data_IF_160738991106
#
_entry.id   IF_160738991106
#
_cell.length_a   1.000
_cell.length_b   1.000
_cell.length_c   1.000
_cell.angle_alpha   90.00
_cell.angle_beta   90.00
_cell.angle_gamma   90.00
#
_symmetry.space_group_name_H-M   'P 1'
#
loop_
_entity.id
_entity.type
_entity.pdbx_description
1 polymer ?
#
# COMPACT_ATOMS: atom_id res chain seq x y z
N UNK A 1 19.91 -21.90 14.23
CA UNK A 1 19.42 -23.18 13.41
C UNK A 1 18.84 -21.78 12.52
N UNK A 2 19.11 -21.56 10.77
CA UNK A 2 18.42 -20.43 10.44
C UNK A 2 17.36 -20.24 9.81
N UNK A 3 16.53 -18.98 9.98
CA UNK A 3 14.91 -19.27 10.28
C UNK A 3 14.52 -19.53 8.43
N UNK A 4 15.24 -20.13 7.83
CA UNK A 4 14.95 -20.41 6.32
C UNK A 4 14.60 -21.63 6.58
N UNK A 5 14.69 -22.94 6.83
CA UNK A 5 14.65 -23.79 7.19
C UNK A 5 13.16 -24.29 7.87
N UNK A 6 12.81 -23.64 8.69
CA UNK A 6 11.25 -23.52 9.04
C UNK A 6 10.02 -23.26 8.25
N UNK A 7 10.35 -22.52 7.03
CA UNK A 7 9.42 -22.24 6.06
C UNK A 7 9.50 -23.49 4.89
N UNK A 8 10.69 -24.15 4.71
CA UNK A 8 10.52 -25.29 3.76
C UNK A 8 9.89 -26.63 4.09
N UNK A 9 9.00 -26.49 3.10
CA UNK A 9 7.99 -27.43 3.39
C UNK A 9 8.54 -28.64 2.30
N UNK A 10 8.75 -29.61 2.76
CA UNK A 10 9.11 -31.00 2.63
C UNK A 10 7.59 -32.30 2.22
N UNK A 11 6.95 -32.02 2.62
CA UNK A 11 5.44 -32.81 2.39
C UNK A 11 5.22 -32.77 1.83
N UNK A 12 5.16 -34.18 0.18
CA UNK A 12 4.65 -34.04 -0.96
C UNK A 12 3.11 -33.73 -1.01
N UNK A 13 2.44 -33.90 0.07
CA UNK A 13 0.84 -33.27 -0.04
C UNK A 13 0.59 -32.13 0.54
N UNK A 14 1.55 -31.60 1.59
CA UNK A 14 1.66 -29.58 1.51
C UNK A 14 1.83 -29.19 0.63
N UNK A 15 2.90 -29.62 -0.21
CA UNK A 15 3.49 -29.12 -1.25
C UNK A 15 2.70 -28.67 -2.36
N UNK A 16 1.75 -30.17 -2.85
CA UNK A 16 0.80 -30.11 -3.74
C UNK A 16 -0.43 -29.59 -3.35
N UNK A 17 -0.75 -29.17 -2.60
CA UNK A 17 -2.21 -28.43 -1.92
C UNK A 17 -1.51 -27.48 -2.11
N UNK A 18 -0.60 -27.01 -2.03
CA UNK A 18 -0.16 -25.44 -1.62
C UNK A 18 -0.21 -24.95 -3.36
N UNK A 19 0.35 -25.70 -3.88
CA UNK A 19 0.45 -25.50 -5.73
C UNK A 19 -0.67 -25.30 -6.14
N UNK A 20 -1.80 -26.14 -5.57
CA UNK A 20 -3.09 -26.41 -5.88
C UNK A 20 -3.36 -24.85 -5.83
N UNK A 21 -3.29 -24.48 -4.72
CA UNK A 21 -4.03 -23.12 -4.29
C UNK A 21 -3.46 -21.85 -5.48
N UNK A 22 -2.20 -21.88 -5.65
CA UNK A 22 -1.65 -21.22 -6.45
C UNK A 22 -1.96 -21.16 -7.76
N UNK A 23 -2.47 -22.43 -8.58
CA UNK A 23 -2.81 -22.76 -9.79
C UNK A 23 -4.63 -22.53 -9.80
N UNK A 24 -5.05 -22.79 -8.67
CA UNK A 24 -6.89 -21.99 -8.58
C UNK A 24 -6.86 -20.73 -8.67
N UNK A 25 -6.34 -19.92 -8.25
CA UNK A 25 -5.85 -18.38 -8.69
C UNK A 25 -5.03 -18.09 -9.76
N UNK A 26 -4.78 -19.02 -10.43
CA UNK A 26 -3.62 -18.45 -11.26
C UNK A 26 -2.54 -17.55 -11.36
N UNK A 27 -1.86 -17.51 -10.04
CA UNK A 27 -0.69 -16.93 -9.76
C UNK A 27 0.31 -16.93 -10.65
N UNK A 28 0.66 -15.59 -10.98
CA UNK A 28 1.61 -14.76 -11.97
C UNK A 28 2.85 -15.66 -11.01
N UNK A 29 3.83 -16.40 -11.80
CA UNK A 29 5.41 -16.51 -11.39
C UNK A 29 6.36 -16.51 -12.23
N UNK A 30 7.83 -15.76 -11.73
CA UNK A 30 8.63 -15.42 -12.11
C UNK A 30 9.80 -16.46 -12.05
N UNK A 31 9.69 -17.35 -13.58
CA UNK A 31 11.42 -17.96 -13.79
C UNK A 31 12.28 -17.28 -14.09
N UNK A 32 13.69 -17.62 -13.09
CA UNK A 32 14.65 -17.05 -13.24
C UNK A 32 15.54 -17.90 -14.33
N UNK A 33 16.39 -16.84 -15.58
CA UNK A 33 16.99 -17.60 -16.83
C UNK A 33 18.59 -17.57 -16.49
N UNK A 34 18.61 -17.06 -15.30
CA UNK A 34 20.44 -16.85 -14.91
C UNK A 34 20.72 -15.29 -15.20
N UNK A 35 21.31 -15.31 -14.43
CA UNK A 35 21.73 -13.75 -13.81
C UNK A 35 20.80 -12.77 -13.37
N UNK A 36 20.00 -11.92 -14.51
CA UNK A 36 19.12 -11.33 -13.89
C UNK A 36 18.27 -11.25 -15.01
N UNK A 37 17.80 -11.63 -15.78
CA UNK A 37 16.45 -11.97 -16.48
C UNK A 37 15.81 -13.20 -15.87
N UNK A 38 14.63 -13.01 -16.13
CA UNK A 38 13.08 -13.59 -15.88
C UNK A 38 12.44 -13.49 -17.01
N UNK A 39 11.64 -14.42 -16.85
CA UNK A 39 10.30 -14.97 -17.60
C UNK A 39 9.21 -14.84 -16.37
N UNK A 40 8.34 -14.13 -16.71
CA UNK A 40 6.86 -14.22 -16.43
C UNK A 40 5.76 -15.31 -16.90
N UNK A 41 5.05 -16.27 -16.13
CA UNK A 41 4.62 -17.72 -16.85
C UNK A 41 3.36 -17.19 -15.67
N UNK A 42 2.40 -18.32 -15.88
CA UNK A 42 1.30 -18.75 -15.08
C UNK A 42 1.50 -19.70 -15.00
N UNK A 43 0.81 -20.09 -13.53
CA UNK A 43 0.68 -22.06 -12.84
C UNK A 43 -0.91 -21.87 -13.50
N UNK A 44 -0.81 -22.65 -14.53
CA UNK A 44 -2.43 -23.42 -15.30
C UNK A 44 -3.14 -24.30 -14.73
N UNK A 45 -2.63 -25.67 -14.37
CA UNK A 45 -3.03 -26.69 -14.14
C UNK A 45 -1.69 -27.73 -13.40
N UNK A 46 -2.56 -28.43 -12.52
CA UNK A 46 -1.92 -29.44 -11.34
C UNK A 46 -2.41 -30.97 -11.69
N UNK A 47 -1.50 -31.70 -12.21
CA UNK A 47 -1.82 -33.14 -12.64
C UNK A 47 -1.29 -34.10 -11.12
N UNK A 48 -2.01 -34.77 -10.20
CA UNK A 48 -1.56 -35.21 -9.19
C UNK A 48 -1.36 -36.35 -9.99
N UNK A 49 -2.04 -37.23 -10.58
CA UNK A 49 -1.80 -38.85 -11.03
C UNK A 49 -0.34 -38.52 -11.82
N UNK A 50 0.07 -37.60 -12.65
CA UNK A 50 1.40 -37.98 -13.23
C UNK A 50 2.42 -36.73 -12.52
N UNK A 51 2.14 -36.10 -11.48
CA UNK A 51 3.21 -35.58 -10.71
C UNK A 51 3.82 -34.46 -10.95
N UNK A 52 2.98 -33.83 -12.11
CA UNK A 52 3.28 -32.41 -13.38
C UNK A 52 2.37 -31.58 -12.98
N UNK A 53 2.89 -30.01 -13.37
CA UNK A 53 2.87 -28.98 -13.16
C UNK A 53 2.66 -28.06 -14.52
N UNK A 54 1.42 -27.67 -14.97
CA UNK A 54 1.21 -26.63 -16.49
C UNK A 54 1.67 -25.44 -16.03
N UNK A 55 2.46 -25.10 -16.99
CA UNK A 55 2.56 -23.31 -17.03
C UNK A 55 2.03 -22.42 -18.04
N UNK A 56 1.74 -21.61 -18.25
CA UNK A 56 1.56 -20.80 -19.88
C UNK A 56 2.89 -20.87 -19.82
N UNK A 57 2.71 -20.39 -21.46
CA UNK A 57 4.11 -19.61 -22.45
C UNK A 57 4.08 -17.90 -21.88
N UNK A 58 5.33 -17.36 -21.31
CA UNK A 58 5.49 -16.28 -21.37
C UNK A 58 5.36 -15.37 -22.76
N UNK A 59 5.33 -14.18 -22.94
CA UNK A 59 5.09 -13.41 -23.67
C UNK A 59 6.12 -13.27 -25.06
N UNK A 60 7.36 -13.51 -24.22
CA UNK A 60 8.49 -13.74 -25.41
C UNK A 60 9.10 -15.14 -25.43
N UNK A 61 8.98 -15.36 -27.37
CA UNK A 61 9.61 -16.90 -27.44
C UNK A 61 11.46 -16.67 -27.27
N UNK A 62 11.87 -16.02 -27.04
CA UNK A 62 13.24 -15.59 -26.92
C UNK A 62 13.41 -16.23 -25.27
N UNK A 63 12.84 -15.66 -24.60
CA UNK A 63 12.88 -16.13 -22.78
C UNK A 63 11.81 -17.92 -23.09
N UNK A 64 11.37 -18.02 -23.31
CA UNK A 64 10.39 -19.37 -23.26
C UNK A 64 11.72 -19.86 -23.76
N UNK A 65 12.32 -20.04 -25.20
CA UNK A 65 13.09 -21.28 -25.89
C UNK A 65 14.32 -20.90 -24.46
N UNK A 66 15.15 -19.76 -24.11
CA UNK A 66 15.99 -19.79 -22.77
C UNK A 66 15.66 -20.24 -21.53
N UNK A 67 14.38 -20.60 -21.39
CA UNK A 67 13.89 -21.34 -19.69
C UNK A 67 14.23 -23.14 -20.07
N UNK A 68 14.12 -23.35 -21.16
CA UNK A 68 14.22 -24.55 -21.31
C UNK A 68 15.83 -24.99 -21.36
N UNK A 69 16.15 -23.95 -21.63
CA UNK A 69 18.00 -24.58 -21.34
C UNK A 69 18.66 -24.09 -19.87
N UNK A 70 17.98 -23.68 -19.25
CA UNK A 70 18.20 -23.79 -17.59
C UNK A 70 18.13 -24.77 -16.92
N UNK A 71 19.20 -25.48 -16.51
CA UNK A 71 19.12 -26.26 -15.43
C UNK A 71 18.62 -25.67 -13.86
N UNK A 72 18.19 -26.72 -13.56
CA UNK A 72 17.45 -26.43 -11.85
C UNK A 72 16.54 -25.15 -11.89
N UNK A 73 16.01 -24.42 -12.72
CA UNK A 73 15.32 -23.22 -13.20
C UNK A 73 14.58 -22.92 -11.45
N UNK A 74 14.53 -21.82 -10.84
CA UNK A 74 14.26 -21.23 -9.42
C UNK A 74 12.91 -20.45 -10.17
N UNK A 75 11.57 -20.72 -9.26
CA UNK A 75 10.50 -20.29 -9.48
C UNK A 75 10.09 -19.37 -8.53
N UNK A 76 9.63 -18.11 -8.41
CA UNK A 76 9.10 -17.25 -7.39
C UNK A 76 7.77 -16.48 -7.70
N UNK A 77 7.24 -16.05 -6.83
CA UNK A 77 5.92 -15.88 -6.78
C UNK A 77 5.70 -14.80 -5.35
N UNK A 78 4.63 -14.21 -5.28
CA UNK A 78 3.70 -13.83 -3.96
C UNK A 78 2.18 -13.86 -4.11
N UNK A 79 2.00 -14.66 -3.10
CA UNK A 79 0.46 -15.44 -3.49
C UNK A 79 -0.11 -14.79 -1.63
N UNK A 80 -0.83 -14.17 -1.50
CA UNK A 80 -1.57 -13.11 -0.30
C UNK A 80 -0.29 -12.54 0.21
N UNK A 81 0.37 -12.15 -0.07
CA UNK A 81 1.71 -11.54 0.69
C UNK A 81 2.52 -12.72 1.18
N UNK A 82 2.35 -14.12 1.26
CA UNK A 82 3.44 -15.47 1.47
C UNK A 82 4.06 -15.38 0.11
N UNK A 83 5.54 -15.28 0.57
CA UNK A 83 6.78 -15.92 -0.13
C UNK A 83 6.84 -17.15 -0.81
N UNK A 84 6.61 -17.36 -2.03
CA UNK A 84 6.69 -18.53 -2.43
C UNK A 84 8.08 -18.53 -3.31
N UNK A 85 8.64 -19.87 -3.32
CA UNK A 85 9.61 -19.99 -4.04
C UNK A 85 9.99 -21.63 -4.42
N UNK A 86 10.67 -22.12 -5.61
CA UNK A 86 10.96 -23.72 -5.88
C UNK A 86 11.35 -23.71 -6.68
N UNK A 87 12.20 -24.44 -6.68
CA UNK A 87 12.88 -25.35 -8.25
C UNK A 87 13.19 -26.79 -8.35
N UNK A 88 12.90 -27.03 -9.45
CA UNK A 88 12.64 -28.38 -10.45
C UNK A 88 13.67 -28.42 -11.21
N UNK A 89 13.55 -29.73 -11.34
CA UNK A 89 15.28 -30.34 -12.40
C UNK A 89 15.10 -29.75 -13.46
N UNK A 90 14.26 -29.66 -14.36
CA UNK A 90 13.94 -29.44 -15.74
C UNK A 90 12.47 -28.80 -16.41
N UNK A 91 12.52 -28.01 -16.99
CA UNK A 91 11.34 -27.68 -17.69
C UNK A 91 10.93 -28.41 -19.33
N UNK A 92 9.81 -28.57 -19.35
CA UNK A 92 10.08 -29.43 -20.63
C UNK A 92 9.07 -28.74 -21.11
N UNK A 93 8.58 -28.81 -23.14
CA UNK A 93 7.35 -28.25 -23.89
C UNK A 93 6.62 -29.16 -23.53
N UNK A 94 4.98 -28.70 -23.43
CA UNK A 94 4.02 -29.84 -23.62
C UNK A 94 2.83 -29.49 -24.80
N UNK A 95 1.51 -29.53 -24.68
CA UNK A 95 0.57 -29.40 -24.90
C UNK A 95 -0.54 -28.96 -24.19
N UNK A 96 -1.01 -28.04 -23.82
CA UNK A 96 -2.26 -27.78 -22.26
C UNK A 96 -3.56 -27.76 -23.41
N UNK A 97 -4.27 -28.32 -23.49
CA UNK A 97 -5.69 -27.57 -24.44
C UNK A 97 -5.73 -26.92 -25.66
N UNK A 98 -4.77 -27.94 -26.90
CA UNK A 98 -4.33 -27.37 -27.67
C UNK A 98 -3.22 -26.10 -27.39
N UNK A 99 -3.16 -25.40 -26.78
CA UNK A 99 -1.54 -24.18 -26.71
C UNK A 99 -0.40 -24.83 -25.73
N UNK A 100 0.46 -23.93 -26.56
CA UNK A 100 1.79 -24.67 -26.24
C UNK A 100 1.94 -24.11 -25.15
N UNK A 101 2.74 -25.30 -23.94
CA UNK A 101 2.53 -25.11 -22.43
C UNK A 101 4.24 -25.83 -22.28
N UNK A 102 4.64 -25.46 -20.92
CA UNK A 102 5.69 -25.49 -19.77
C UNK A 102 5.15 -26.92 -19.11
N UNK A 103 5.53 -28.31 -19.20
CA UNK A 103 5.60 -29.18 -18.09
C UNK A 103 6.77 -29.31 -17.40
N UNK A 104 6.75 -28.76 -15.61
CA UNK A 104 7.61 -29.20 -14.59
C UNK A 104 6.85 -30.23 -13.62
N UNK A 105 7.86 -31.37 -13.25
CA UNK A 105 7.33 -32.11 -12.13
C UNK A 105 7.00 -31.29 -11.07
N UNK A 106 6.21 -32.01 -10.01
CA UNK A 106 6.14 -31.38 -8.49
C UNK A 106 7.49 -31.44 -7.91
N UNK A 107 7.96 -30.29 -7.48
CA UNK A 107 9.15 -29.63 -6.65
C UNK A 107 9.22 -30.67 -5.27
N UNK A 108 10.32 -31.09 -4.92
CA UNK A 108 10.53 -31.93 -3.86
C UNK A 108 10.60 -31.10 -2.52
N UNK A 109 11.16 -29.51 -2.89
CA UNK A 109 10.61 -28.67 -1.32
C UNK A 109 10.08 -27.55 -2.32
N UNK A 110 9.22 -26.63 -1.40
CA UNK A 110 8.50 -25.66 -1.50
C UNK A 110 8.62 -24.57 -0.38
N UNK A 111 9.71 -23.59 -0.90
CA UNK A 111 9.72 -22.10 0.43
C UNK A 111 8.29 -21.96 0.54
N UNK A 112 7.97 -21.64 1.76
CA UNK A 112 6.28 -20.80 1.66
C UNK A 112 6.62 -20.15 3.03
N UNK A 113 6.86 -19.19 3.09
CA UNK A 113 6.85 -18.06 3.78
C UNK A 113 5.74 -17.11 4.38
N UNK A 114 4.97 -17.54 5.26
CA UNK A 114 4.20 -16.32 5.47
C UNK A 114 4.61 -15.66 6.58
N UNK A 115 4.79 -14.39 6.39
CA UNK A 115 5.95 -13.52 7.53
C UNK A 115 4.19 -12.59 7.84
N UNK A 116 3.24 -12.95 7.85
CA UNK A 116 2.28 -12.25 8.46
C UNK A 116 1.35 -12.66 9.89
N UNK A 117 1.72 -12.32 10.97
CA UNK A 117 1.24 -13.21 12.00
C UNK A 117 -0.70 -12.88 12.20
N UNK A 118 -0.68 -11.27 11.19
CA UNK A 118 -1.83 -10.81 11.01
C UNK A 118 -2.85 -10.29 10.06
N UNK A 119 -3.81 -10.60 9.51
CA UNK A 119 -4.42 -10.32 8.67
C UNK A 119 -4.61 -8.53 8.33
N UNK A 120 -4.63 -8.15 7.20
CA UNK A 120 -4.11 -6.72 6.70
C UNK A 120 -5.39 -6.50 5.82
N UNK A 121 -6.24 -5.37 6.19
CA UNK A 121 -7.47 -4.57 5.67
C UNK A 121 -7.10 -3.21 5.00
N UNK A 122 -7.39 -3.77 3.27
CA UNK A 122 -6.89 -2.04 2.64
C UNK A 122 -8.09 -1.13 2.96
N UNK A 123 -7.67 -0.02 3.46
CA UNK A 123 -8.41 1.26 3.33
C UNK A 123 -9.38 1.49 2.62
N UNK A 124 -10.26 2.20 2.75
CA UNK A 124 -11.54 2.20 1.77
C UNK A 124 -11.25 3.46 1.12
N UNK A 125 -11.04 3.70 -0.26
CA UNK A 125 -10.84 4.61 -0.91
C UNK A 125 -12.46 5.80 -0.67
N UNK A 126 -13.13 5.47 -0.43
CA UNK A 126 -14.42 6.48 0.22
C UNK A 126 -14.38 7.13 1.41
N UNK A 127 -13.60 6.73 2.44
CA UNK A 127 -13.79 7.18 3.57
C UNK A 127 -12.16 6.55 4.36
N UNK A 128 -11.00 7.46 3.65
CA UNK A 128 -9.62 7.21 3.76
C UNK A 128 -9.45 7.02 5.47
N UNK A 129 -8.58 5.64 5.86
CA UNK A 129 -8.25 6.19 7.26
C UNK A 129 -6.90 6.77 7.55
N UNK A 130 -6.39 7.51 8.19
CA UNK A 130 -5.24 8.34 8.55
C UNK A 130 -4.81 8.33 9.75
N UNK A 131 -3.59 8.57 9.95
CA UNK A 131 -2.82 8.80 11.80
C UNK A 131 -2.82 10.19 11.69
N UNK A 132 -2.61 10.20 12.86
CA UNK A 132 -2.06 11.43 13.12
C UNK A 132 -0.82 11.43 14.24
N UNK A 133 0.23 12.44 13.49
CA UNK A 133 1.93 12.20 14.17
C UNK A 133 1.84 14.24 14.34
N UNK A 134 2.32 14.34 15.76
CA UNK A 134 2.51 15.42 16.09
C UNK A 134 4.05 15.39 15.89
N UNK A 135 4.43 16.64 15.84
CA UNK A 135 5.73 16.91 15.32
C UNK A 135 6.53 17.72 16.42
N UNK A 136 7.81 16.94 16.93
CA UNK A 136 8.28 17.53 18.34
C UNK A 136 9.03 18.89 17.99
N UNK A 137 8.90 20.05 18.54
CA UNK A 137 9.54 21.18 18.60
C UNK A 137 10.96 21.25 18.32
N UNK A 138 12.07 21.63 17.83
CA UNK A 138 13.39 21.96 17.61
C UNK A 138 13.92 22.67 19.29
N UNK A 139 15.02 22.17 19.76
CA UNK A 139 15.34 22.12 20.86
C UNK A 139 16.68 23.31 20.34
N UNK A 140 16.99 23.95 21.42
CA UNK A 140 18.08 25.06 20.83
C UNK A 140 19.81 24.23 20.27
N UNK A 141 19.39 23.09 20.76
CA UNK A 141 20.96 22.02 20.19
C UNK A 141 20.26 21.12 19.06
N UNK A 142 19.28 21.42 18.53
CA UNK A 142 18.95 20.90 17.63
C UNK A 142 19.74 21.12 16.51
N UNK A 143 19.62 20.47 15.60
CA UNK A 143 20.74 20.53 14.03
C UNK A 143 19.61 21.56 12.86
N UNK A 144 20.60 22.20 11.92
CA UNK A 144 20.16 23.08 11.64
C UNK A 144 19.10 22.68 10.45
N UNK A 145 19.50 21.27 10.29
CA UNK A 145 18.89 20.79 8.44
C UNK A 145 17.13 20.65 9.63
N UNK A 146 17.38 20.18 10.98
CA UNK A 146 15.98 19.53 11.86
C UNK A 146 15.18 20.89 11.75
N UNK A 147 15.63 21.95 12.09
CA UNK A 147 15.26 23.40 12.05
C UNK A 147 14.77 23.92 11.21
N UNK A 148 15.13 23.70 9.88
CA UNK A 148 14.72 24.52 8.77
C UNK A 148 13.69 23.41 8.00
N UNK A 149 13.69 21.98 8.19
CA UNK A 149 13.12 20.51 7.87
C UNK A 149 11.68 21.05 8.92
N UNK A 150 11.55 21.42 10.05
CA UNK A 150 10.36 21.74 10.73
C UNK A 150 9.62 23.17 10.26
N UNK A 151 10.62 24.16 10.27
CA UNK A 151 9.55 25.70 9.52
C UNK A 151 9.18 25.30 8.01
N UNK A 152 9.49 24.10 7.15
CA UNK A 152 8.69 24.03 5.97
C UNK A 152 8.13 23.04 6.30
N UNK A 153 8.45 22.27 7.46
CA UNK A 153 6.72 21.47 7.31
C UNK A 153 5.46 21.99 7.98
N UNK A 154 5.78 22.51 9.42
CA UNK A 154 5.05 23.59 9.96
C UNK A 154 4.95 24.90 8.77
N UNK A 155 4.82 25.01 7.81
CA UNK A 155 3.97 26.08 6.93
C UNK A 155 3.45 24.82 5.85
N UNK A 156 3.65 23.96 5.43
CA UNK A 156 2.91 23.30 4.96
C UNK A 156 1.28 22.43 5.59
N UNK A 157 1.68 22.36 6.91
CA UNK A 157 0.53 21.95 7.28
C UNK A 157 -0.40 23.32 7.56
N UNK A 158 0.21 24.41 7.83
CA UNK A 158 -0.99 25.70 7.88
C UNK A 158 -1.62 25.82 6.66
N UNK A 159 -0.68 25.47 5.67
CA UNK A 159 -1.65 25.87 4.16
C UNK A 159 -2.17 24.66 3.88
N UNK A 160 -2.33 23.64 4.40
CA UNK A 160 -3.03 22.43 4.37
C UNK A 160 -4.62 22.69 5.08
N UNK A 161 -4.19 23.18 6.10
CA UNK A 161 -5.35 23.59 7.52
C UNK A 161 -6.19 24.81 6.55
N UNK A 162 -5.38 26.26 6.15
CA UNK A 162 -6.14 26.74 5.13
C UNK A 162 -6.84 26.82 4.16
N UNK A 163 -6.45 25.72 3.38
CA UNK A 163 -7.13 24.86 2.65
C UNK A 163 -8.31 24.24 2.83
N UNK A 164 -8.28 23.56 3.87
CA UNK A 164 -9.33 23.05 4.56
C UNK A 164 -10.59 24.09 4.85
N UNK A 165 -10.15 25.22 5.38
CA UNK A 165 -11.40 25.67 5.87
C UNK A 165 -11.48 26.54 4.98
N UNK A 166 -10.77 27.02 3.54
CA UNK A 166 -11.58 27.68 2.46
C UNK A 166 -11.99 27.06 1.86
N UNK A 167 -12.27 25.31 1.90
CA UNK A 167 -13.05 24.40 1.18
C UNK A 167 -13.95 24.49 2.03
N UNK A 168 -14.54 24.26 3.39
CA UNK A 168 -15.78 24.80 4.13
C UNK A 168 -16.74 25.38 3.50
N UNK A 169 -15.73 26.69 3.77
CA UNK A 169 -16.52 27.94 3.32
C UNK A 169 -16.94 27.83 1.93
N UNK A 170 -16.31 27.21 1.16
CA UNK A 170 -16.44 27.18 -0.56
C UNK A 170 -18.05 26.31 -0.60
N UNK A 171 -18.12 25.46 0.12
CA UNK A 171 -19.28 24.32 0.43
C UNK A 171 -20.43 24.88 1.27
N UNK A 172 -19.93 25.64 2.03
CA UNK A 172 -21.26 26.45 2.75
C UNK A 172 -22.10 27.83 1.41
N UNK A 173 -20.74 28.41 0.96
CA UNK A 173 -21.02 29.41 0.05
C UNK A 173 -22.20 28.27 -0.84
N UNK A 174 -21.97 27.13 -1.68
CA UNK A 174 -22.70 26.71 -2.30
C UNK A 174 -23.84 26.18 -2.07
N UNK A 175 -24.28 25.89 -0.93
CA UNK A 175 -25.20 25.25 0.30
C UNK A 175 -26.52 26.34 0.07
N UNK A 176 -25.91 27.59 0.60
CA UNK A 176 -26.42 28.64 0.51
C UNK A 176 -26.50 29.14 -1.10
N UNK A 177 -26.05 29.49 -1.87
CA UNK A 177 -26.70 29.20 -3.27
C UNK A 177 -28.15 28.52 -3.82
N UNK A 178 -27.19 27.22 -3.19
CA UNK A 178 -28.55 26.17 -3.65
C UNK A 178 -29.76 26.72 -3.07
N UNK A 179 -29.77 26.73 -1.63
CA UNK A 179 -30.93 26.92 -0.88
C UNK A 179 -31.77 28.38 -1.43
N UNK A 180 -30.75 29.33 -2.03
CA UNK A 180 -31.23 30.93 -2.13
C UNK A 180 -32.42 30.66 -3.30
N UNK A 181 -31.39 29.99 -4.70
CA UNK A 181 -32.38 29.58 -5.55
C UNK A 181 -33.88 29.29 -5.58
N UNK A 182 -33.61 28.34 -4.28
CA UNK A 182 -35.34 28.10 -4.27
C UNK A 182 -36.51 28.73 -3.62
N UNK A 183 -35.81 29.91 -3.19
CA UNK A 183 -36.73 30.83 -2.02
C UNK A 183 -37.31 31.50 -2.75
N UNK A 184 -38.78 32.19 -2.63
CA UNK A 184 -39.65 33.09 -2.39
C UNK A 184 -38.83 34.35 -2.66
N UNK A 185 -39.91 35.00 -3.54
CA UNK A 185 -38.85 36.55 -3.49
C UNK A 185 -38.73 37.21 -1.83
N UNK A 186 -40.00 37.23 -1.39
CA UNK A 186 -39.47 38.43 -0.21
C UNK A 186 -38.54 37.46 0.95
N UNK A 187 -38.06 35.69 0.70
CA UNK A 187 -37.48 35.20 1.79
C UNK A 187 -36.00 35.76 1.25
N UNK A 188 -36.12 35.89 -0.45
CA UNK A 188 -33.98 36.32 -1.01
C UNK A 188 -33.87 37.18 -0.39
N UNK A 189 -34.84 38.52 -0.48
CA UNK A 189 -34.67 39.74 0.22
C UNK A 189 -33.74 39.67 1.22
N UNK A 190 -34.62 39.11 2.32
CA UNK A 190 -34.28 39.06 3.96
C UNK A 190 -32.48 37.74 3.57
N UNK A 191 -32.31 36.90 3.35
CA UNK A 191 -31.77 36.13 3.47
C UNK A 191 -30.43 36.81 2.53
N UNK A 192 -30.65 37.71 1.89
CA UNK A 192 -29.61 38.58 1.15
C UNK A 192 -29.43 39.26 2.04
N UNK A 193 -29.61 40.06 3.01
CA UNK A 193 -29.54 40.79 4.28
C UNK A 193 -28.74 40.50 5.21
N UNK A 194 -28.91 39.23 5.38
CA UNK A 194 -28.65 38.18 6.36
C UNK A 194 -27.35 37.44 6.22
N UNK A 195 -27.34 37.38 4.99
CA UNK A 195 -25.81 36.68 4.49
C UNK A 195 -24.29 38.02 4.56
N UNK A 196 -25.44 39.02 3.81
CA UNK A 196 -23.86 40.30 4.04
C UNK A 196 -23.56 40.50 5.48
N UNK A 197 -24.89 40.57 6.55
CA UNK A 197 -24.03 40.79 7.82
C UNK A 197 -23.21 39.55 8.24
N UNK A 198 -23.40 38.00 7.72
CA UNK A 198 -22.79 36.90 8.30
C UNK A 198 -21.08 37.32 7.36
N UNK A 199 -21.08 37.77 6.19
CA UNK A 199 -19.88 37.98 5.62
C UNK A 199 -19.24 39.03 6.36
N UNK A 200 -19.71 40.21 6.67
CA UNK A 200 -19.14 41.44 7.41
C UNK A 200 -18.77 40.66 9.07
N UNK A 201 -19.32 40.09 9.20
CA UNK A 201 -18.93 39.49 10.39
C UNK A 201 -17.55 38.36 10.83
N UNK A 202 -18.01 37.86 9.51
CA UNK A 202 -16.23 36.31 9.27
C UNK A 202 -15.02 37.56 9.02
N UNK A 203 -15.20 38.78 7.96
CA UNK A 203 -14.48 39.48 7.80
C UNK A 203 -13.82 40.21 8.81
N UNK A 204 -14.52 40.57 9.82
CA UNK A 204 -14.10 41.17 10.80
C UNK A 204 -13.53 40.03 11.78
N UNK A 205 -13.86 38.41 11.87
CA UNK A 205 -13.50 37.44 13.01
C UNK A 205 -12.97 36.68 11.60
N UNK A 206 -11.89 36.65 11.40
CA UNK A 206 -11.58 35.42 10.06
C UNK A 206 -11.42 34.18 10.93
N UNK A 207 -11.81 33.06 10.23
CA UNK A 207 -11.42 31.30 11.04
C UNK A 207 -9.97 31.47 10.67
N UNK A 208 -9.22 31.09 11.64
CA UNK A 208 -8.02 30.59 11.69
C UNK A 208 -8.10 29.41 12.04
N UNK A 209 -6.80 28.60 11.63
CA UNK A 209 -6.39 27.07 12.26
C UNK A 209 -6.62 27.01 13.64
N UNK A 210 -6.77 26.21 14.06
CA UNK A 210 -6.40 26.00 15.82
C UNK A 210 -4.76 25.71 16.03
N UNK A 211 -4.46 26.65 16.34
CA UNK A 211 -2.65 26.11 17.37
C UNK A 211 -2.22 24.70 17.48
N UNK A 212 -3.48 23.89 18.11
CA UNK A 212 -3.27 22.80 18.50
C UNK A 212 -3.14 21.78 17.35
N UNK A 213 -3.70 22.04 15.87
CA UNK A 213 -3.41 21.53 14.71
C UNK A 213 -2.16 21.54 14.21
N UNK A 214 -1.94 22.86 14.10
CA UNK A 214 -0.47 23.22 13.54
C UNK A 214 1.15 22.41 13.80
N UNK A 215 0.52 21.61 14.90
CA UNK A 215 1.89 20.62 14.83
C UNK A 215 1.66 18.77 14.37
N UNK A 216 0.01 18.85 14.05
CA UNK A 216 0.08 17.47 13.94
C UNK A 216 0.10 17.15 12.24
N UNK A 217 0.87 16.11 11.43
CA UNK A 217 0.89 15.79 10.68
C UNK A 217 -0.22 14.68 10.03
N UNK A 218 -0.82 14.94 9.17
CA UNK A 218 -2.12 14.12 8.54
C UNK A 218 -1.67 12.87 8.03
N UNK A 219 -1.69 11.63 7.87
CA UNK A 219 -0.93 11.12 6.78
C UNK A 219 -2.12 9.89 6.65
N UNK A 220 -2.07 9.65 5.28
CA UNK A 220 -3.19 8.95 4.47
C UNK A 220 -2.70 7.41 5.28
N UNK A 221 -3.32 5.86 5.44
CA UNK A 221 -2.84 4.55 5.31
C UNK A 221 -3.48 3.90 4.04
N UNK A 222 -3.19 3.01 3.75
CA UNK A 222 -3.00 2.27 2.70
C UNK A 222 -3.49 0.57 2.57
N UNK A 223 -3.15 0.59 4.07
CA UNK A 223 -3.28 -1.35 4.89
C UNK A 223 -3.37 -0.66 6.62
N UNK A 224 -4.15 -1.39 7.29
CA UNK A 224 -4.13 -1.38 8.77
C UNK A 224 -4.40 -2.77 8.81
N UNK A 225 -3.58 -3.61 9.78
CA UNK A 225 -3.66 -4.84 10.86
C UNK A 225 -3.65 -4.75 12.12
N UNK A 226 -3.52 -5.68 13.30
CA UNK A 226 -3.24 -5.80 14.52
C UNK A 226 -2.06 -5.51 14.85
N UNK A 227 -1.13 -5.51 14.11
CA UNK A 227 0.57 -5.31 14.62
C UNK A 227 0.57 -3.70 13.86
N UNK A 228 -0.27 -2.68 12.94
CA UNK A 228 0.55 -1.86 12.29
C UNK A 228 -0.51 -1.51 11.26
N UNK A 229 0.37 -0.39 10.67
CA UNK A 229 -0.29 0.14 9.54
C UNK A 229 0.69 0.67 8.47
N UNK A 230 0.32 0.56 7.05
CA UNK A 230 0.98 0.83 5.66
C UNK A 230 0.65 2.27 5.56
N UNK A 231 1.53 3.48 5.64
CA UNK A 231 1.45 5.10 5.45
C UNK A 231 1.95 5.01 4.40
N UNK A 232 1.26 6.54 3.84
CA UNK A 232 1.23 7.04 2.49
C UNK A 232 2.02 8.48 2.52
N UNK A 233 3.29 8.78 2.45
CA UNK A 233 3.92 10.20 2.63
C UNK A 233 3.74 11.13 1.05
N UNK A 234 2.73 11.52 0.79
CA UNK A 234 2.26 12.54 -0.74
C UNK A 234 3.27 13.79 -0.78
N UNK A 235 3.35 14.47 0.46
CA UNK A 235 3.99 16.02 0.86
C UNK A 235 5.58 15.33 0.84
N UNK A 236 6.76 15.96 0.00
CA UNK A 236 8.00 15.86 0.37
C UNK A 236 8.66 15.91 1.31
N UNK A 237 7.63 16.90 1.91
CA UNK A 237 8.23 18.49 2.69
C UNK A 237 8.29 17.86 4.43
N UNK A 238 7.42 16.70 4.24
CA UNK A 238 7.48 15.65 6.03
C UNK A 238 8.52 14.47 5.31
N UNK A 239 9.06 14.57 4.71
CA UNK A 239 10.19 13.11 4.19
C UNK A 239 11.25 13.23 5.28
N UNK A 240 12.07 14.44 5.84
CA UNK A 240 12.75 14.61 6.89
C UNK A 240 12.48 13.41 8.01
N UNK A 241 11.15 13.92 8.36
CA UNK A 241 10.37 13.50 9.53
C UNK A 241 10.15 11.92 9.61
N UNK A 242 9.69 11.25 7.89
CA UNK A 242 9.22 10.08 7.69
C UNK A 242 10.04 9.49 6.79
N UNK A 243 11.14 9.13 7.27
CA UNK A 243 11.78 8.18 6.60
C UNK A 243 12.20 6.84 6.71
N UNK A 244 12.60 6.18 5.16
CA UNK A 244 11.93 4.86 5.10
C UNK A 244 12.81 4.28 6.32
N UNK A 245 12.32 2.80 6.95
CA UNK A 245 11.94 1.76 8.20
C UNK A 245 12.40 2.70 9.39
N UNK A 246 12.08 4.22 9.72
CA UNK A 246 11.35 4.40 10.62
C UNK A 246 10.55 4.11 11.48
N UNK A 247 10.85 3.50 13.06
CA UNK A 247 9.99 2.52 13.89
C UNK A 247 9.27 3.90 15.07
N UNK A 248 7.75 3.89 15.04
CA UNK A 248 7.13 4.76 15.59
C UNK A 248 6.08 3.90 16.93
N UNK A 249 6.93 4.40 17.89
CA UNK A 249 6.43 3.19 19.39
C UNK A 249 5.19 4.28 19.95
N UNK A 250 4.08 3.41 20.84
CA UNK A 250 3.36 4.15 21.14
C UNK A 250 2.23 5.80 21.03
N UNK A 251 1.74 4.94 19.62
CA UNK A 251 1.33 5.89 18.89
C UNK A 251 -0.30 5.84 18.82
N UNK A 252 -1.47 6.84 19.39
CA UNK A 252 -2.68 6.48 19.15
C UNK A 252 -3.28 6.28 18.09
N UNK A 253 -3.72 5.30 17.30
CA UNK A 253 -4.54 4.96 15.99
C UNK A 253 -6.02 5.48 16.70
N UNK A 254 -6.20 6.08 16.38
CA UNK A 254 -8.00 6.65 16.44
C UNK A 254 -8.88 6.32 15.43
N UNK A 255 -9.95 5.23 15.67
CA UNK A 255 -10.74 4.75 15.05
C UNK A 255 -12.44 5.53 15.15
N UNK A 256 -13.27 5.24 14.44
CA UNK A 256 -14.58 6.02 14.65
C UNK A 256 -15.23 5.31 16.30
N UNK A 257 -14.70 4.42 16.73
CA UNK A 257 -15.67 4.33 18.14
C UNK A 257 -14.17 3.58 19.20
N UNK A 258 -13.20 3.91 19.15
CA UNK A 258 -11.60 3.49 19.57
C UNK A 258 -10.56 3.88 19.32
N UNK A 259 -9.79 4.03 20.52
CA UNK A 259 -8.39 4.81 20.10
C UNK A 259 -7.49 3.56 20.76
N UNK A 260 -6.60 3.06 19.68
CA UNK A 260 -5.82 2.11 20.11
C UNK A 260 -4.11 2.40 20.36
N UNK A 261 -3.74 1.87 20.70
CA UNK A 261 -2.20 2.29 20.87
C UNK A 261 -1.03 1.59 19.87
N UNK A 262 -0.53 1.50 18.79
CA UNK A 262 -0.42 0.97 17.92
C UNK A 262 1.43 1.96 17.64
N UNK A 263 2.07 0.42 17.32
CA UNK A 263 3.41 1.03 16.78
C UNK A 263 3.30 0.76 15.07
N UNK A 264 4.37 1.64 14.77
CA UNK A 264 3.80 1.42 12.92
C UNK A 264 5.17 1.71 12.59
N UNK A 265 5.88 1.14 11.59
CA UNK A 265 6.93 1.52 10.82
C UNK A 265 7.04 1.99 9.66
N UNK A 266 7.77 3.29 9.28
CA UNK A 266 7.49 3.75 7.97
C UNK A 266 8.06 3.45 6.64
N UNK A 267 7.49 3.16 5.79
CA UNK A 267 8.03 2.62 4.54
C UNK A 267 7.34 3.06 3.29
N UNK A 268 8.22 3.89 3.08
CA UNK A 268 8.04 5.02 1.77
C UNK A 268 8.09 4.26 0.83
N UNK A 269 7.21 4.52 -0.44
CA UNK A 269 7.46 3.74 -1.77
C UNK A 269 7.46 4.80 -2.60
N UNK A 270 8.87 4.85 -3.38
CA UNK A 270 9.17 5.96 -3.97
C UNK A 270 8.33 6.02 -5.34
N UNK A 271 7.41 6.86 -6.07
CA UNK A 271 6.67 6.36 -7.12
C UNK A 271 7.69 6.28 -8.27
N UNK A 272 7.17 4.99 -8.79
CA UNK A 272 8.35 4.74 -9.95
C UNK A 272 9.58 3.26 -9.77
N UNK A 273 9.69 3.59 -8.37
CA UNK A 273 10.59 2.43 -7.79
C UNK A 273 9.90 1.09 -7.24
N UNK A 274 9.71 -0.45 -8.41
CA UNK A 274 9.51 -1.38 -7.68
C UNK A 274 10.30 -1.90 -6.75
N UNK A 275 9.81 -2.17 -5.53
CA UNK A 275 9.84 -2.61 -4.49
C UNK A 275 10.56 -4.05 -4.46
N UNK A 276 11.96 -3.91 -4.85
CA UNK A 276 12.91 -5.40 -4.81
C UNK A 276 12.93 -5.86 -3.78
N UNK A 277 12.48 -7.01 -3.52
CA UNK A 277 12.98 -8.01 -1.93
C UNK A 277 14.04 -7.70 -1.77
#
# INVERSE_FOLDING_TARGET
>A
MSDDDSAMLRNRAMIVNNLAMLVKNKCNVSASLGGKETLLTVLIAINHKEGTIVLDYGSSDFLNKKLLSVKNPQFNTVFNGIQVSFHVDQVRVGKYKGADCFMISIPDSLYWYNRREYYRVETPTLNPAYIEVELAEPEENSSLEYKEAFAVAIAKINDKLLAAIQAEIAEEQQAWQRAYQKMTIDSKIKAKRERQIFEEEREANPVVPDPKMAKIVRLNLSDISMSGCKLTNIDPEFSFFFQEQSIFDDRPLVMPHTTVKVTFKVVSVRPGVTDKP
#
